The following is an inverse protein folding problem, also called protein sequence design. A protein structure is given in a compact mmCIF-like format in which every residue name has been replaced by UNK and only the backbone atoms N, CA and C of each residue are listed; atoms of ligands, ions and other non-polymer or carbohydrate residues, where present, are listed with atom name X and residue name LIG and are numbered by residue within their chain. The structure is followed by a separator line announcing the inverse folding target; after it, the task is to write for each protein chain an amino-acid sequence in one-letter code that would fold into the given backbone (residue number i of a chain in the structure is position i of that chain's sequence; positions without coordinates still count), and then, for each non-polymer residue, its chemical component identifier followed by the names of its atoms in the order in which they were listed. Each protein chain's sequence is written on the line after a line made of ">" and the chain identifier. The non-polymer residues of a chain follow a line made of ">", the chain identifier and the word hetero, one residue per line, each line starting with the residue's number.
data_IF_940278833830
#
_entry.id   IF_940278833830
#
_cell.length_a   1.000
_cell.length_b   1.000
_cell.length_c   1.000
_cell.angle_alpha   90.00
_cell.angle_beta   90.00
_cell.angle_gamma   90.00
#
_symmetry.space_group_name_H-M   'P 1'
#
loop_
_entity.id
_entity.type
_entity.pdbx_description
1 polymer ?
#
# COMPACT_ATOMS: atom_id res chain seq x y z
N UNK A 1 22.54 -10.53 20.40
CA UNK A 1 20.77 -11.30 19.46
C UNK A 1 19.73 -10.19 19.90
N UNK A 2 19.79 -9.26 19.36
CA UNK A 2 18.80 -8.10 19.37
C UNK A 2 18.45 -7.22 18.15
N UNK A 3 18.83 -7.68 16.98
CA UNK A 3 18.87 -7.01 15.75
C UNK A 3 17.10 -6.15 15.82
N UNK A 4 17.17 -4.85 15.26
CA UNK A 4 16.04 -4.08 15.38
C UNK A 4 15.13 -4.71 13.78
N UNK A 5 13.89 -4.65 13.85
CA UNK A 5 13.30 -4.72 12.36
C UNK A 5 13.78 -4.27 10.99
N UNK A 6 14.60 -3.07 11.44
CA UNK A 6 14.92 -2.45 10.27
C UNK A 6 16.38 -2.89 9.40
N UNK A 7 16.68 -4.21 10.65
CA UNK A 7 18.62 -5.07 9.68
C UNK A 7 18.01 -5.19 8.92
N UNK A 8 16.61 -5.87 9.07
CA UNK A 8 16.32 -7.15 8.02
C UNK A 8 15.79 -6.12 6.72
N UNK A 9 15.38 -5.67 6.87
CA UNK A 9 15.05 -4.87 5.95
C UNK A 9 16.12 -3.86 5.08
N UNK A 10 17.34 -3.45 5.63
CA UNK A 10 18.07 -2.68 5.17
C UNK A 10 18.92 -3.92 4.62
N UNK A 11 18.89 -5.07 4.80
CA UNK A 11 19.84 -6.34 4.21
C UNK A 11 18.76 -6.70 3.60
N UNK A 12 17.15 -6.59 2.94
CA UNK A 12 17.14 -7.09 1.73
C UNK A 12 17.02 -6.16 0.85
N UNK A 13 17.04 -4.60 0.83
CA UNK A 13 17.33 -3.68 0.31
C UNK A 13 18.58 -3.80 -0.53
N UNK A 14 19.89 -3.97 0.17
CA UNK A 14 21.21 -4.23 -0.20
C UNK A 14 21.27 -5.14 -0.96
N UNK A 15 20.62 -6.61 -0.81
CA UNK A 15 20.71 -7.95 -1.28
C UNK A 15 19.93 -7.48 -2.90
N UNK A 16 19.00 -6.85 -2.88
CA UNK A 16 17.89 -6.35 -3.88
C UNK A 16 18.95 -5.07 -4.65
N UNK A 17 20.42 -4.18 -3.90
CA UNK A 17 20.80 -3.14 -5.05
C UNK A 17 19.79 -1.74 -4.94
N UNK A 18 18.93 -1.92 -3.95
CA UNK A 18 17.53 -0.76 -3.79
C UNK A 18 18.11 0.49 -3.01
N UNK A 19 18.69 1.33 -3.63
CA UNK A 19 18.60 2.84 -3.08
C UNK A 19 17.79 3.34 -2.06
N UNK A 20 16.32 3.05 -2.88
CA UNK A 20 15.58 3.16 -2.19
C UNK A 20 14.11 2.77 -1.41
N UNK A 21 14.56 2.15 0.03
CA UNK A 21 14.18 1.01 0.49
C UNK A 21 12.60 1.86 0.83
N UNK A 22 12.47 2.99 0.83
CA UNK A 22 11.54 3.71 2.21
C UNK A 22 10.14 3.43 1.95
N UNK A 23 9.97 3.30 0.52
CA UNK A 23 8.52 3.01 0.05
C UNK A 23 8.22 1.47 0.66
N UNK A 24 9.34 0.76 0.84
CA UNK A 24 8.92 -0.92 1.19
C UNK A 24 9.06 -1.06 2.54
N UNK A 25 8.07 -2.06 2.55
CA UNK A 25 8.18 -2.96 3.98
C UNK A 25 8.31 -4.13 4.28
N UNK A 26 8.47 -5.11 5.52
CA UNK A 26 8.20 -6.16 5.67
C UNK A 26 7.14 -6.52 6.47
N UNK A 27 6.55 -7.60 5.93
CA UNK A 27 4.94 -8.09 6.54
C UNK A 27 4.82 -9.71 6.83
N UNK A 28 4.33 -9.71 7.69
CA UNK A 28 4.46 -11.79 7.52
C UNK A 28 3.06 -11.75 8.60
N UNK A 29 2.37 -13.36 8.86
CA UNK A 29 1.52 -13.63 9.18
C UNK A 29 1.46 -13.82 10.74
N UNK A 30 0.95 -13.03 11.26
CA UNK A 30 1.37 -13.29 13.02
C UNK A 30 1.00 -14.73 13.35
N UNK A 31 1.08 -14.90 15.21
CA UNK A 31 0.08 -15.89 15.70
C UNK A 31 -1.20 -16.19 15.34
N UNK A 32 -2.23 -14.95 15.19
CA UNK A 32 -3.54 -15.44 14.64
C UNK A 32 -3.40 -15.87 13.12
N UNK A 33 -2.56 -15.66 12.03
CA UNK A 33 -2.78 -15.78 10.76
C UNK A 33 -2.86 -14.52 10.73
N UNK A 34 -3.21 -13.25 10.81
CA UNK A 34 -3.13 -12.52 10.42
C UNK A 34 -2.00 -11.50 9.62
N UNK A 35 -2.14 -10.81 8.88
CA UNK A 35 -0.75 -9.74 8.35
C UNK A 35 -0.60 -8.96 8.85
N UNK A 36 0.78 -8.08 9.46
CA UNK A 36 1.28 -7.39 10.22
C UNK A 36 2.21 -6.83 9.62
N UNK A 37 2.78 -5.56 9.78
CA UNK A 37 4.01 -5.10 9.63
C UNK A 37 4.95 -5.19 10.37
N UNK A 38 6.17 -5.54 10.15
CA UNK A 38 7.34 -5.70 10.78
C UNK A 38 7.69 -4.09 11.66
N UNK A 39 7.68 -4.13 12.86
CA UNK A 39 8.08 -2.95 13.70
C UNK A 39 9.34 -2.35 13.12
N UNK A 40 9.80 -1.64 12.27
CA UNK A 40 11.50 -1.63 12.01
C UNK A 40 12.14 -1.16 13.34
N UNK A 41 11.61 -0.74 14.29
CA UNK A 41 12.38 -0.15 15.53
C UNK A 41 12.49 -1.32 16.62
N UNK A 42 11.55 -2.29 16.59
CA UNK A 42 11.31 -3.21 17.72
C UNK A 42 12.70 -4.48 17.14
N UNK A 43 13.55 -4.92 18.14
CA UNK A 43 13.88 -6.50 18.08
C UNK A 43 13.07 -7.87 17.20
N UNK A 44 13.44 -8.48 16.14
CA UNK A 44 12.84 -9.21 15.41
C UNK A 44 12.09 -10.50 15.77
N UNK A 45 13.04 -10.47 17.31
CA UNK A 45 12.41 -11.94 17.98
C UNK A 45 11.94 -11.53 19.16
N UNK A 46 10.82 -10.51 19.21
CA UNK A 46 9.81 -9.52 20.30
C UNK A 46 8.73 -9.59 19.23
N UNK A 47 8.64 -10.02 18.18
CA UNK A 47 7.91 -9.92 16.96
C UNK A 47 7.44 -10.98 16.57
N UNK A 48 8.31 -12.24 15.87
CA UNK A 48 8.35 -13.10 15.41
C UNK A 48 8.90 -14.38 16.36
N UNK A 49 8.12 -15.12 17.09
CA UNK A 49 7.87 -16.00 17.85
C UNK A 49 8.88 -17.48 17.56
N UNK A 50 8.68 -17.69 16.12
CA UNK A 50 9.73 -18.86 15.54
C UNK A 50 9.80 -18.13 14.46
N UNK A 51 10.64 -17.69 13.90
CA UNK A 51 11.63 -16.99 13.22
C UNK A 51 11.72 -18.16 11.70
N UNK A 52 12.15 -18.56 11.87
CA UNK A 52 12.52 -20.22 11.18
C UNK A 52 11.01 -20.87 10.37
N UNK A 53 9.81 -20.66 10.46
CA UNK A 53 8.75 -21.07 10.42
C UNK A 53 8.10 -19.98 9.99
N UNK A 54 8.45 -18.53 9.42
CA UNK A 54 7.51 -17.48 9.16
C UNK A 54 7.86 -17.22 7.95
N UNK A 55 7.27 -17.00 6.85
CA UNK A 55 7.63 -16.62 5.62
C UNK A 55 7.42 -14.50 6.35
N UNK A 56 8.62 -13.72 5.59
CA UNK A 56 8.64 -12.43 5.78
C UNK A 56 8.41 -11.96 4.23
N UNK A 57 7.46 -11.25 3.51
CA UNK A 57 7.22 -10.68 2.31
C UNK A 57 7.79 -9.38 2.19
N UNK A 58 8.44 -9.37 1.56
CA UNK A 58 9.09 -7.37 1.43
C UNK A 58 7.80 -7.08 0.03
N UNK A 59 7.38 -6.18 0.22
CA UNK A 59 6.05 -5.45 -0.19
C UNK A 59 5.91 -4.00 -0.13
N UNK A 60 5.00 -2.90 -0.90
CA UNK A 60 5.03 -2.06 -0.86
C UNK A 60 4.15 -1.25 0.14
N UNK A 61 4.49 -0.80 0.83
CA UNK A 61 3.84 -0.03 1.81
C UNK A 61 3.77 1.47 1.42
N UNK A 62 3.96 2.26 1.27
CA UNK A 62 4.12 3.56 0.65
C UNK A 62 3.89 3.63 -1.05
N UNK A 63 2.30 4.10 -1.44
CA UNK A 63 2.31 4.15 -2.97
C UNK A 63 2.13 5.68 -3.18
N UNK A 64 3.15 5.89 -4.10
CA UNK A 64 3.37 7.30 -4.38
C UNK A 64 2.27 7.83 -5.56
N UNK A 65 1.74 9.07 -5.01
CA UNK A 65 0.85 9.51 -5.97
C UNK A 65 0.64 10.09 -7.65
N UNK A 66 2.35 9.79 -7.73
CA UNK A 66 2.68 10.20 -9.40
C UNK A 66 4.04 9.59 -8.96
N UNK A 67 4.06 8.49 -9.79
CA UNK A 67 5.53 8.05 -10.19
C UNK A 67 5.90 8.15 -11.22
N UNK A 68 5.73 9.89 -11.66
CA UNK A 68 6.55 10.27 -12.37
C UNK A 68 7.55 11.30 -12.02
N UNK A 69 7.06 12.13 -11.11
CA UNK A 69 7.47 12.33 -9.81
C UNK A 69 8.34 11.96 -9.01
N UNK A 70 8.15 10.43 -8.25
CA UNK A 70 8.92 9.84 -7.91
C UNK A 70 10.49 9.65 -8.95
N UNK A 71 10.24 9.77 -9.96
CA UNK A 71 11.15 9.10 -11.21
C UNK A 71 12.11 10.64 -11.02
N UNK A 72 11.43 11.34 -10.84
CA UNK A 72 12.24 12.78 -11.30
C UNK A 72 13.27 13.01 -9.74
N UNK A 73 12.44 12.97 -8.38
CA UNK A 73 13.10 12.56 -7.06
C UNK A 73 14.16 11.80 -6.90
N UNK A 74 14.07 10.99 -7.72
CA UNK A 74 15.18 9.55 -7.40
C UNK A 74 16.07 9.87 -8.75
N UNK A 75 15.24 10.30 -9.61
CA UNK A 75 17.15 10.44 -10.55
C UNK A 75 17.42 12.11 -10.70
N UNK A 76 16.87 12.93 -9.71
CA UNK A 76 17.53 14.26 -9.83
C UNK A 76 18.77 14.12 -8.11
N UNK A 77 18.65 13.16 -7.19
CA UNK A 77 18.84 12.66 -6.61
C UNK A 77 20.86 12.25 -6.81
N UNK A 78 21.16 12.31 -7.91
CA UNK A 78 22.75 11.92 -8.38
C UNK A 78 23.40 10.49 -7.91
N UNK A 79 22.70 9.61 -7.80
CA UNK A 79 23.12 8.49 -6.87
C UNK A 79 21.89 7.40 -7.45
N UNK A 80 20.60 7.39 -8.03
CA UNK A 80 20.72 6.20 -8.99
C UNK A 80 20.47 6.18 -10.43
N UNK A 81 20.85 4.96 -10.37
CA UNK A 81 21.11 4.60 -12.58
C UNK A 81 19.97 4.21 -13.20
N UNK A 82 20.23 4.48 -14.63
CA UNK A 82 18.87 3.84 -15.41
C UNK A 82 18.13 2.72 -14.74
N UNK A 83 19.60 1.33 -14.45
CA UNK A 83 18.91 0.42 -14.09
C UNK A 83 18.55 0.15 -12.77
N UNK A 84 18.71 1.09 -11.83
CA UNK A 84 17.53 1.05 -10.21
C UNK A 84 17.15 1.44 -10.74
N UNK A 85 16.59 2.69 -11.37
CA UNK A 85 15.10 2.74 -11.54
C UNK A 85 14.13 2.17 -12.28
N UNK A 86 14.65 1.32 -13.42
CA UNK A 86 13.61 0.24 -13.65
C UNK A 86 13.22 -0.77 -12.66
N UNK A 87 14.66 -1.30 -11.95
CA UNK A 87 14.41 -2.06 -11.06
C UNK A 87 13.02 -1.43 -9.59
N UNK A 88 13.09 -0.35 -9.65
CA UNK A 88 12.20 0.28 -8.74
C UNK A 88 10.68 0.02 -9.24
N UNK A 89 10.65 0.24 -10.43
CA UNK A 89 9.40 0.25 -11.10
C UNK A 89 8.93 -1.19 -11.25
N UNK A 90 10.17 -2.09 -11.73
CA UNK A 90 9.56 -3.57 -11.25
C UNK A 90 8.76 -3.77 -10.68
N UNK A 91 9.78 -3.58 -9.01
CA UNK A 91 9.23 -3.88 -7.70
C UNK A 91 7.41 -3.81 -7.66
N UNK A 92 7.03 -2.37 -7.88
CA UNK A 92 5.84 -2.05 -7.96
C UNK A 92 4.62 -1.90 -8.90
N UNK A 93 5.72 -2.47 -10.21
CA UNK A 93 4.62 -3.57 -11.41
C UNK A 93 4.59 -4.67 -10.53
N UNK A 94 5.25 -5.40 -10.32
CA UNK A 94 5.05 -6.73 -9.36
C UNK A 94 4.08 -7.23 -8.51
N UNK A 95 4.29 -6.00 -7.27
CA UNK A 95 2.87 -5.36 -5.97
C UNK A 95 1.51 -5.22 -6.98
N UNK A 96 1.80 -4.25 -8.22
CA UNK A 96 0.10 -4.47 -8.98
C UNK A 96 -0.13 -5.47 -8.98
N UNK A 97 0.65 -6.72 -10.44
CA UNK A 97 0.20 -8.43 -10.35
C UNK A 97 0.00 -8.77 -9.36
N UNK A 98 0.67 -9.05 -7.99
CA UNK A 98 0.00 -9.48 -6.61
C UNK A 98 -1.39 -8.99 -6.59
N UNK A 99 -1.12 -7.44 -6.48
CA UNK A 99 -3.03 -7.19 -5.88
C UNK A 99 -3.72 -7.45 -6.73
N UNK A 100 -3.77 -7.62 -8.54
CA UNK A 100 -5.02 -7.83 -9.50
C UNK A 100 -4.90 -9.18 -9.27
N UNK A 101 -3.90 -10.36 -8.43
CA UNK A 101 -4.48 -11.95 -8.77
C UNK A 101 -5.09 -12.24 -7.17
N UNK A 102 -4.76 -11.15 -5.82
CA UNK A 102 -5.18 -11.36 -4.60
C UNK A 102 -6.71 -10.43 -4.63
N UNK A 103 -7.22 -9.99 -5.96
CA UNK A 103 -8.38 -8.89 -5.84
C UNK A 103 -8.28 -8.55 -4.89
N UNK A 104 -7.32 -7.47 -4.36
CA UNK A 104 -7.29 -6.08 -3.88
C UNK A 104 -7.14 -5.25 -4.98
N UNK A 105 -6.47 -5.16 -5.84
CA UNK A 105 -6.80 -3.81 -7.23
C UNK A 105 -8.35 -4.53 -7.90
N UNK A 106 -9.37 -3.63 -7.26
CA UNK A 106 -10.50 -4.13 -8.15
C UNK A 106 -10.53 -3.18 -9.07
N UNK A 107 -11.30 -3.11 -10.10
CA UNK A 107 -11.02 -2.55 -11.46
C UNK A 107 -12.04 -3.15 -12.66
N UNK A 108 -12.77 -2.18 -13.52
CA UNK A 108 -13.35 -2.96 -15.03
C UNK A 108 -12.81 -3.73 -15.52
N UNK A 109 -13.52 -4.70 -16.37
CA UNK A 109 -12.85 -5.35 -17.15
C UNK A 109 -11.85 -5.13 -18.76
N UNK A 110 -12.40 -3.64 -18.77
CA UNK A 110 -11.08 -2.80 -19.84
C UNK A 110 -10.16 -3.08 -19.11
N UNK A 111 -10.26 -2.29 -17.79
CA UNK A 111 -9.05 -1.78 -17.29
C UNK A 111 -8.38 -3.37 -16.77
N UNK A 112 -8.90 -4.38 -16.43
CA UNK A 112 -8.22 -5.70 -15.83
C UNK A 112 -7.45 -5.98 -17.32
N UNK A 113 -7.76 -6.53 -17.99
CA UNK A 113 -7.67 -7.19 -19.48
C UNK A 113 -6.32 -6.12 -19.95
N UNK A 114 -6.33 -4.60 -19.85
CA UNK A 114 -5.22 -3.71 -20.39
C UNK A 114 -4.08 -3.90 -19.25
N UNK A 115 -4.00 -4.14 -17.95
CA UNK A 115 -3.43 -3.93 -16.74
C UNK A 115 -2.40 -5.85 -17.63
N UNK A 116 -3.69 -6.50 -17.54
CA UNK A 116 -2.83 -7.99 -17.85
C UNK A 116 -2.02 -7.65 -19.05
N UNK A 117 -2.39 -7.10 -20.48
CA UNK A 117 -1.94 -6.95 -21.49
C UNK A 117 0.11 -6.25 -21.47
N UNK A 118 -0.27 -5.73 -20.82
CA UNK A 118 0.79 -5.07 -20.44
C UNK A 118 1.88 -5.40 -19.47
N UNK A 119 1.59 -6.57 -18.45
CA UNK A 119 2.21 -7.86 -17.28
C UNK A 119 2.83 -9.05 -19.13
N UNK A 120 1.92 -9.51 -19.70
CA UNK A 120 2.06 -10.22 -20.81
C UNK A 120 3.18 -9.53 -21.52
N UNK A 121 2.88 -8.60 -21.96
CA UNK A 121 4.34 -7.74 -22.66
C UNK A 121 5.56 -7.98 -22.21
N UNK A 122 5.34 -7.69 -20.79
CA UNK A 122 6.84 -7.65 -19.84
C UNK A 122 7.51 -9.21 -19.45
N UNK A 123 6.35 -9.91 -19.73
CA UNK A 123 7.19 -11.56 -19.28
C UNK A 123 7.58 -11.75 -20.18
N UNK A 124 6.45 -11.84 -21.42
CA UNK A 124 6.74 -12.97 -22.75
C UNK A 124 7.37 -12.05 -23.97
N UNK A 125 7.21 -10.66 -23.95
CA UNK A 125 8.00 -10.22 -25.19
C UNK A 125 6.81 -9.36 -26.25
N UNK A 126 6.71 -9.61 -27.25
CA UNK A 126 5.70 -9.21 -28.52
C UNK A 126 4.70 -10.17 -28.74
N UNK A 127 3.74 -9.97 -29.11
CA UNK A 127 2.56 -10.90 -29.51
C UNK A 127 3.08 -11.67 -30.39
N UNK A 128 2.94 -13.32 -29.65
CA UNK A 128 2.37 -14.21 -30.61
C UNK A 128 1.37 -15.35 -29.91
N UNK A 129 1.00 -15.55 -31.09
CA UNK A 129 -1.00 -15.88 -30.54
C UNK A 129 -0.92 -17.32 -29.93
N UNK A 130 0.27 -18.08 -30.70
CA UNK A 130 0.59 -19.45 -29.81
C UNK A 130 1.04 -19.20 -28.22
N UNK A 131 1.99 -18.98 -28.55
CA UNK A 131 2.15 -18.19 -27.08
C UNK A 131 1.32 -17.43 -26.04
N UNK A 132 1.03 -16.73 -26.42
CA UNK A 132 -0.11 -15.80 -25.58
C UNK A 132 -1.09 -17.22 -24.70
N UNK A 133 -1.44 -17.63 -25.33
CA UNK A 133 -2.84 -18.46 -25.57
C UNK A 133 -2.39 -19.73 -24.33
N UNK A 134 -0.85 -20.15 -24.80
CA UNK A 134 -0.47 -21.18 -23.75
C UNK A 134 -0.35 -20.21 -22.53
N UNK A 135 0.42 -19.30 -22.54
CA UNK A 135 0.64 -18.24 -21.02
C UNK A 135 -0.65 -18.13 -20.62
N UNK A 136 -1.30 -17.30 -20.82
CA UNK A 136 -2.64 -17.36 -20.50
C UNK A 136 -3.72 -18.67 -19.62
N UNK A 137 -3.15 -19.46 -20.51
CA UNK A 137 -3.96 -20.67 -20.22
C UNK A 137 -3.12 -21.29 -18.68
N UNK A 138 -1.73 -21.42 -18.71
CA UNK A 138 -1.04 -21.54 -17.16
C UNK A 138 -1.15 -20.68 -16.08
N UNK A 139 -0.91 -19.70 -16.47
CA UNK A 139 -0.37 -18.15 -15.62
C UNK A 139 -2.05 -17.78 -15.48
N UNK A 140 -2.95 -17.45 -14.26
CA UNK A 140 -3.89 -16.79 -13.74
C UNK A 140 -3.71 -15.66 -12.94
N UNK A 141 -3.77 -14.67 -13.43
CA UNK A 141 -3.99 -13.08 -13.42
C UNK A 141 -5.38 -12.28 -12.39
N UNK A 142 -6.47 -13.25 -12.76
CA UNK A 142 -7.62 -12.55 -12.11
C UNK A 142 -8.91 -13.63 -12.13
N UNK A 143 -9.40 -14.42 -11.17
CA UNK A 143 -10.41 -14.81 -11.13
C UNK A 143 -11.23 -15.01 -12.38
N UNK A 144 -11.72 -13.99 -13.19
CA UNK A 144 -12.54 -14.45 -14.23
C UNK A 144 -11.95 -13.98 -15.67
N UNK A 145 -10.68 -14.44 -15.28
CA UNK A 145 -9.01 -14.70 -16.79
C UNK A 145 -9.77 -15.09 -18.21
N UNK A 146 -10.95 -15.73 -18.58
CA UNK A 146 -11.06 -16.88 -19.23
C UNK A 146 -12.01 -16.02 -19.87
N UNK A 147 -13.01 -15.53 -19.57
CA UNK A 147 -13.99 -14.15 -20.31
C UNK A 147 -13.53 -13.24 -21.02
N UNK A 148 -11.97 -12.91 -19.85
CA UNK A 148 -11.27 -11.56 -20.63
C UNK A 148 -9.86 -11.89 -21.69
N UNK A 149 -10.09 -13.14 -22.06
CA UNK A 149 -8.22 -13.97 -22.95
C UNK A 149 -8.75 -13.04 -24.00
N UNK A 150 -9.86 -12.91 -24.84
CA UNK A 150 -9.50 -12.22 -26.19
C UNK A 150 -9.54 -10.97 -26.24
N UNK A 151 -9.72 -10.36 -25.11
CA UNK A 151 -9.76 -8.95 -24.76
C UNK A 151 -7.87 -8.31 -24.73
N UNK A 152 -7.30 -9.49 -23.59
CA UNK A 152 -6.06 -9.37 -22.87
C UNK A 152 -5.38 -9.44 -24.73
N UNK A 153 -5.19 -10.62 -25.63
CA UNK A 153 -4.95 -10.66 -26.48
C UNK A 153 -4.98 -9.46 -27.68
N UNK A 154 -5.83 -8.66 -27.66
CA UNK A 154 -6.15 -7.63 -28.67
C UNK A 154 -5.53 -6.54 -28.05
N UNK A 155 -5.45 -6.36 -26.57
CA UNK A 155 -4.33 -5.45 -26.49
C UNK A 155 -2.84 -5.62 -26.22
N UNK A 156 -2.80 -6.92 -26.11
CA UNK A 156 -1.29 -7.18 -26.45
C UNK A 156 -0.36 -7.33 -27.58
N UNK A 157 -1.27 -7.76 -28.76
CA UNK A 157 -0.94 -7.10 -30.04
C UNK A 157 -0.79 -5.56 -30.55
N UNK A 158 -1.38 -4.83 -29.69
CA UNK A 158 -1.23 -3.60 -29.48
C UNK A 158 0.20 -2.86 -28.92
N UNK A 159 0.74 -3.94 -28.37
CA UNK A 159 2.04 -3.43 -27.53
C UNK A 159 3.46 -3.97 -28.24
N UNK A 160 3.46 -4.37 -28.99
CA UNK A 160 4.45 -4.92 -30.27
C UNK A 160 5.43 -3.78 -30.34
N UNK A 161 6.96 -4.52 -29.93
CA UNK A 161 7.88 -3.01 -30.16
C UNK A 161 8.32 -2.52 -28.50
N UNK A 162 7.37 -2.60 -27.40
CA UNK A 162 7.43 -2.12 -26.24
C UNK A 162 8.35 -3.22 -25.43
N UNK A 163 9.81 -2.30 -24.80
CA UNK A 163 10.37 -3.13 -23.77
C UNK A 163 9.58 -3.37 -22.58
N UNK A 164 10.05 -4.46 -21.59
CA UNK A 164 9.28 -4.68 -20.61
C UNK A 164 8.97 -3.81 -19.44
N UNK A 165 10.21 -2.51 -19.65
CA UNK A 165 10.16 -1.43 -18.89
C UNK A 165 9.10 -0.57 -19.15
N UNK A 166 9.10 -0.51 -20.38
CA UNK A 166 8.03 0.43 -20.92
C UNK A 166 7.02 -0.23 -20.75
N UNK A 167 6.62 -1.49 -20.94
CA UNK A 167 5.38 -2.32 -20.32
C UNK A 167 5.34 -2.27 -18.82
N UNK A 168 6.07 -2.11 -18.27
CA UNK A 168 6.23 -1.92 -16.07
C UNK A 168 5.44 -0.50 -16.17
N UNK A 169 5.88 0.58 -16.76
CA UNK A 169 5.93 2.06 -16.77
C UNK A 169 4.45 2.23 -16.80
N UNK A 170 3.71 1.87 -18.37
CA UNK A 170 2.44 1.68 -18.78
C UNK A 170 1.08 1.21 -17.55
N UNK A 171 1.72 0.14 -17.01
CA UNK A 171 0.89 -0.82 -16.08
C UNK A 171 0.91 -0.05 -14.55
N UNK A 172 1.90 0.89 -13.95
CA UNK A 172 2.13 1.62 -12.98
C UNK A 172 0.97 2.58 -13.97
N UNK A 173 0.74 3.44 -14.55
CA UNK A 173 0.18 4.48 -15.37
C UNK A 173 -1.29 4.48 -15.53
N UNK A 174 -1.60 3.06 -15.72
CA UNK A 174 -3.05 2.68 -15.66
C UNK A 174 -3.18 2.07 -13.96
N UNK A 175 -2.77 1.24 -13.41
CA UNK A 175 -2.65 1.42 -12.39
C UNK A 175 -3.37 2.20 -11.23
N UNK A 176 -2.69 3.04 -11.39
CA UNK A 176 -2.63 4.51 -10.36
C UNK A 176 -3.82 5.56 -10.49
N UNK A 177 -4.94 5.38 -11.89
CA UNK A 177 -5.55 6.25 -11.70
C UNK A 177 -7.17 4.98 -11.18
N UNK A 178 -6.53 4.32 -10.93
CA UNK A 178 -8.21 2.69 -10.72
C UNK A 178 -7.97 3.32 -8.69
N UNK A 179 -9.59 3.40 -8.71
CA UNK A 179 -9.52 3.92 -6.92
C UNK A 179 -9.36 3.09 -6.12
N UNK A 180 -8.96 2.06 -6.37
CA UNK A 180 -8.12 0.80 -4.99
C UNK A 180 -6.61 0.89 -5.28
N UNK A 181 -6.05 1.26 -6.00
CA UNK A 181 -4.76 1.64 -5.98
C UNK A 181 -3.91 1.80 -4.79
N UNK A 182 -3.15 0.84 -4.56
CA UNK A 182 -2.49 1.17 -2.74
C UNK A 182 -3.38 0.86 -1.81
N UNK A 183 -4.35 1.08 -1.87
CA UNK A 183 -5.55 0.94 -0.92
C UNK A 183 -5.10 -0.51 -0.42
N UNK A 184 -5.33 -0.19 1.18
CA UNK A 184 -5.70 -1.45 2.05
C UNK A 184 -7.19 -1.47 2.69
N UNK A 185 -7.86 -2.42 2.70
CA UNK A 185 -9.40 -1.74 3.35
C UNK A 185 -9.36 -2.38 4.86
N UNK A 186 -9.59 -1.92 6.02
CA UNK A 186 -9.10 -2.30 7.52
C UNK A 186 -10.96 -2.42 7.55
N UNK A 187 -11.91 -3.77 7.95
CA UNK A 187 -12.97 -3.34 8.31
C UNK A 187 -13.34 -2.89 9.37
N UNK A 188 -14.70 -1.82 9.60
CA UNK A 188 -14.66 -0.96 10.62
C UNK A 188 -16.50 -1.02 10.50
N UNK A 189 -17.39 -0.55 11.32
CA UNK A 189 -18.39 0.21 11.78
C UNK A 189 -18.97 1.74 11.96
N UNK A 190 -19.10 2.82 11.05
CA UNK A 190 -19.75 3.83 11.86
C UNK A 190 -20.40 3.42 13.27
N UNK A 191 -20.98 4.70 13.10
CA UNK A 191 -21.84 4.92 14.85
C UNK A 191 -23.33 4.57 14.39
N UNK A 192 -24.08 4.34 13.37
CA UNK A 192 -24.85 3.37 12.85
C UNK A 192 -24.84 2.19 12.83
N UNK A 193 -23.74 1.72 13.05
CA UNK A 193 -23.32 0.22 12.60
C UNK A 193 -23.35 -0.16 11.42
N UNK A 194 -23.44 0.27 10.25
CA UNK A 194 -23.32 0.18 9.00
C UNK A 194 -22.02 0.00 8.87
N UNK A 195 -21.77 -1.76 7.93
CA UNK A 195 -20.09 -1.76 8.12
C UNK A 195 -19.63 -0.93 6.28
N UNK A 196 -18.69 -0.75 7.00
CA UNK A 196 -17.45 0.13 6.02
C UNK A 196 -15.81 -0.44 6.49
N UNK A 197 -15.09 -0.20 5.82
CA UNK A 197 -13.78 -0.41 5.42
C UNK A 197 -13.05 1.24 5.62
N UNK A 198 -11.81 1.12 6.73
CA UNK A 198 -11.19 2.74 6.62
C UNK A 198 -9.67 2.19 5.74
N UNK A 199 -9.23 3.14 4.92
CA UNK A 199 -8.10 2.75 4.57
C UNK A 199 -6.95 4.37 4.58
N UNK A 200 -5.80 4.24 4.77
CA UNK A 200 -4.90 5.15 4.73
C UNK A 200 -4.46 5.74 3.34
N UNK A 201 -4.29 6.71 2.43
CA UNK A 201 -3.34 7.04 1.61
C UNK A 201 -2.78 8.70 1.91
N UNK A 202 -1.82 8.94 1.29
CA UNK A 202 -0.58 9.92 0.77
C UNK A 202 -2.05 11.30 1.33
N UNK A 203 -3.27 11.36 0.69
CA UNK A 203 -4.26 12.22 0.88
C UNK A 203 -4.96 12.45 2.21
N UNK A 204 -5.11 10.92 3.28
CA UNK A 204 -5.86 11.34 4.30
C UNK A 204 -5.82 9.85 4.77
N UNK A 205 -7.49 9.80 5.25
CA UNK A 205 -7.62 8.77 5.83
C UNK A 205 -9.33 8.58 4.79
N UNK A 206 -9.27 7.66 4.02
CA UNK A 206 -10.20 6.90 3.26
C UNK A 206 -11.30 6.16 3.75
N UNK A 207 -12.96 6.43 3.31
CA UNK A 207 -13.79 5.47 3.92
C UNK A 207 -14.20 4.79 2.85
N UNK A 208 -14.44 3.66 2.99
CA UNK A 208 -15.24 3.00 1.80
C UNK A 208 -16.22 1.47 2.50
N UNK A 209 -17.40 1.86 1.89
CA UNK A 209 -18.70 0.78 1.57
C UNK A 209 -18.39 -0.21 0.54
N UNK A 210 -18.14 -1.40 0.98
CA UNK A 210 -17.89 -2.47 -0.34
C UNK A 210 -16.32 -2.35 -0.72
N UNK A 211 -16.05 -1.71 -2.09
CA UNK A 211 -14.98 -1.21 -2.64
C UNK A 211 -15.47 -0.34 -3.25
N UNK A 212 -16.17 0.82 -2.96
CA UNK A 212 -16.68 2.00 -3.64
C UNK A 212 -16.35 3.32 -1.98
N UNK A 213 -15.52 4.29 -2.89
CA UNK A 213 -15.14 5.19 -1.63
C UNK A 213 -16.52 6.04 -1.10
N UNK A 214 -16.54 6.48 0.01
CA UNK A 214 -17.87 6.77 0.46
C UNK A 214 -17.84 8.37 0.65
N UNK A 215 -16.15 8.15 1.55
CA UNK A 215 -15.82 9.81 2.24
C UNK A 215 -14.48 9.42 2.07
N UNK A 216 -13.76 10.74 2.00
CA UNK A 216 -12.28 10.99 2.64
C UNK A 216 -12.05 12.43 3.67
N UNK A 217 -11.24 12.18 4.86
CA UNK A 217 -11.02 13.03 5.43
C UNK A 217 -9.05 13.71 5.11
N UNK A 218 -9.20 14.64 4.38
CA UNK A 218 -7.90 15.12 4.50
C UNK A 218 -6.90 15.13 5.91
N UNK A 219 -5.78 14.93 5.41
CA UNK A 219 -4.79 15.14 6.51
C UNK A 219 -4.76 16.33 6.94
N UNK A 220 -4.86 17.58 6.53
CA UNK A 220 -4.85 19.08 6.85
C UNK A 220 -6.49 19.57 7.62
N UNK A 221 -7.81 18.56 7.46
CA UNK A 221 -8.60 18.62 8.18
C UNK A 221 -8.39 17.81 9.05
N UNK A 222 -7.92 16.51 9.54
CA UNK A 222 -7.29 16.08 10.82
C UNK A 222 -6.71 16.72 11.90
N UNK A 223 -7.33 16.71 12.93
CA UNK A 223 -6.41 17.59 14.19
C UNK A 223 -5.74 16.61 15.17
N UNK A 224 -6.72 15.35 15.23
CA UNK A 224 -6.10 14.00 16.24
C UNK A 224 -6.52 13.13 15.94
N UNK A 225 -5.46 11.76 16.00
CA UNK A 225 -6.08 10.11 15.60
C UNK A 225 -5.44 9.51 17.43
N UNK A 226 -6.97 9.13 17.38
CA UNK A 226 -7.01 8.07 18.63
C UNK A 226 -7.53 6.98 18.74
N UNK A 227 -7.46 6.17 19.67
CA UNK A 227 -7.96 5.29 19.69
C UNK A 227 -8.94 4.65 21.36
N UNK A 228 -10.16 4.20 21.83
CA UNK A 228 -10.23 3.72 23.09
C UNK A 228 -10.69 2.46 22.95
N UNK A 229 -10.43 1.38 23.84
CA UNK A 229 -10.75 -0.07 23.15
C UNK A 229 -10.99 -0.33 21.86
N UNK A 230 -12.09 -0.82 21.48
CA UNK A 230 -12.05 -1.04 20.13
C UNK A 230 -12.85 0.07 19.13
N UNK A 231 -12.60 1.47 19.65
CA UNK A 231 -13.01 2.78 18.74
C UNK A 231 -12.02 3.32 18.66
N UNK A 232 -11.69 3.33 17.38
CA UNK A 232 -11.31 4.31 16.48
C UNK A 232 -11.83 5.80 16.43
N UNK A 233 -10.99 7.12 16.58
CA UNK A 233 -11.19 8.07 16.86
C UNK A 233 -10.58 9.32 16.12
N UNK A 234 -11.48 9.81 14.81
CA UNK A 234 -10.65 10.87 14.73
C UNK A 234 -11.23 12.43 14.84
N UNK A 235 -10.77 13.23 15.46
CA UNK A 235 -10.77 14.53 15.74
C UNK A 235 -10.44 15.50 14.88
N UNK A 236 -11.32 16.37 14.18
CA UNK A 236 -11.30 17.30 13.10
C UNK A 236 -11.16 18.37 13.51
N UNK A 237 -10.38 19.39 12.60
CA UNK A 237 -10.03 20.47 12.87
C UNK A 237 -11.24 21.68 12.79
N UNK A 238 -11.72 22.47 13.88
CA UNK A 238 -13.03 23.51 13.81
C UNK A 238 -13.23 23.91 12.48
N UNK A 239 -14.12 23.79 11.95
CA UNK A 239 -14.92 24.47 11.10
C UNK A 239 -15.75 25.39 11.39
N UNK A 240 -15.25 26.73 10.73
CA UNK A 240 -16.35 28.15 11.43
C UNK A 240 -17.56 28.53 10.74
N UNK A 241 -17.65 27.31 10.27
CA UNK A 241 -19.34 27.02 8.77
C UNK A 241 -19.70 25.58 9.49
N UNK A 242 -19.34 25.02 10.16
CA UNK A 242 -19.64 23.56 10.44
C UNK A 242 -20.03 23.44 12.42
N UNK A 243 -21.39 23.04 12.57
CA UNK A 243 -21.72 22.52 13.74
C UNK A 243 -22.17 21.65 13.96
N UNK A 244 -21.48 20.32 13.26
CA UNK A 244 -21.37 18.73 12.91
C UNK A 244 -20.18 18.56 14.11
N UNK A 245 -20.52 17.43 14.53
CA UNK A 245 -19.34 17.09 15.45
C UNK A 245 -17.87 16.96 15.54
N UNK A 246 -16.98 17.44 15.82
CA UNK A 246 -15.81 17.83 15.51
C UNK A 246 -14.57 16.31 16.30
N UNK A 247 -15.63 15.32 16.11
CA UNK A 247 -14.67 14.05 16.63
C UNK A 247 -15.98 12.44 15.41
N UNK A 248 -15.42 11.80 14.63
CA UNK A 248 -16.11 11.00 14.43
C UNK A 248 -15.07 9.55 15.31
N UNK A 249 -16.41 8.45 15.15
CA UNK A 249 -15.81 7.23 15.87
C UNK A 249 -16.12 6.12 15.22
N UNK A 250 -15.50 5.11 15.10
CA UNK A 250 -15.58 4.01 14.05
C UNK A 250 -15.21 2.68 15.09
N UNK A 251 -15.69 2.00 14.67
CA UNK A 251 -16.00 0.92 16.08
C UNK A 251 -15.06 -0.29 14.83
N UNK A 252 -13.64 -0.56 15.30
CA UNK A 252 -13.25 -1.78 14.45
C UNK A 252 -13.15 -3.55 15.54
N UNK A 253 -12.81 -4.49 14.79
CA UNK A 253 -12.85 -5.46 15.27
C UNK A 253 -12.53 -5.78 16.80
N UNK A 254 -11.39 -5.11 17.28
CA UNK A 254 -10.10 -4.92 18.39
C UNK A 254 -9.86 -4.06 19.01
N UNK A 255 -9.08 -4.05 19.92
CA UNK A 255 -8.11 -2.91 20.59
C UNK A 255 -7.03 -3.02 19.39
N UNK A 256 -6.93 -4.50 19.00
CA UNK A 256 -4.57 -4.42 18.67
C UNK A 256 -5.13 -3.71 16.72
N UNK A 257 -6.67 -4.19 15.90
CA UNK A 257 -7.03 -3.46 14.74
C UNK A 257 -6.94 -2.02 14.93
N UNK A 258 -7.71 -0.88 16.07
CA UNK A 258 -7.65 0.08 15.75
C UNK A 258 -5.45 0.54 16.60
N UNK A 259 -5.24 -0.17 16.99
CA UNK A 259 -3.67 -0.05 17.58
C UNK A 259 -3.16 0.01 15.84
N UNK A 260 -3.23 -1.43 15.02
CA UNK A 260 -2.36 -1.02 14.19
C UNK A 260 -3.05 0.19 13.10
N UNK A 261 -3.73 0.16 12.77
CA UNK A 261 -4.48 1.33 11.82
C UNK A 261 -4.09 2.21 12.21
N UNK A 262 -3.91 2.94 13.59
CA UNK A 262 -3.97 4.32 13.87
C UNK A 262 -2.12 3.86 13.63
N UNK A 263 -1.00 3.18 13.88
CA UNK A 263 -0.06 3.26 13.58
C UNK A 263 0.56 3.41 12.03
N UNK A 264 -0.83 2.69 11.58
CA UNK A 264 -0.40 2.71 9.65
C UNK A 264 -0.52 4.33 9.56
N UNK A 265 -2.13 5.08 9.88
CA UNK A 265 -2.31 6.15 10.04
C UNK A 265 -0.76 7.54 10.07
N UNK A 266 -0.39 7.26 11.04
CA UNK A 266 0.62 8.12 11.86
C UNK A 266 2.20 7.98 11.12
N UNK A 267 2.43 6.78 10.17
CA UNK A 267 3.45 6.16 9.59
C UNK A 267 3.27 7.00 8.09
N UNK A 268 2.20 6.50 7.25
CA UNK A 268 1.84 7.64 5.92
C UNK A 268 1.75 9.02 6.42
N UNK A 269 0.96 9.83 7.18
CA UNK A 269 0.69 10.65 7.50
C UNK A 269 2.48 11.41 7.75
N UNK A 270 3.58 10.75 7.96
CA UNK A 270 5.03 11.42 8.61
C UNK A 270 5.50 11.21 7.10
N UNK A 271 5.26 9.88 6.65
CA UNK A 271 5.83 9.76 5.57
C UNK A 271 5.89 10.81 4.28
N UNK A 272 4.51 11.31 4.24
CA UNK A 272 4.19 12.03 2.96
C UNK A 272 4.29 13.79 3.40
N UNK A 273 4.37 13.57 4.62
CA UNK A 273 4.17 15.28 5.28
C UNK A 273 5.45 15.79 5.92
N UNK A 274 5.66 14.95 6.49
CA UNK A 274 7.05 15.34 7.28
C UNK A 274 8.51 14.74 6.43
N UNK A 275 9.39 15.82 5.93
CA UNK A 275 10.13 15.99 5.42
C UNK A 275 11.60 15.53 6.17
N UNK A 276 11.38 15.60 7.59
CA UNK A 276 12.41 15.04 8.78
C UNK A 276 11.55 14.35 9.43
N UNK A 277 12.62 13.05 10.34
CA UNK A 277 11.83 12.40 11.42
C UNK A 277 11.28 13.42 12.39
N UNK A 278 9.93 13.31 13.28
CA UNK A 278 9.76 14.53 13.97
C UNK A 278 10.95 13.76 15.18
N UNK A 279 11.66 14.80 15.79
CA UNK A 279 12.50 14.33 16.97
C UNK A 279 11.76 13.92 17.99
N UNK A 280 12.04 12.83 19.33
CA UNK A 280 11.41 12.48 20.24
C UNK A 280 11.30 13.64 20.94
N UNK A 281 9.82 14.25 21.39
CA UNK A 281 9.11 14.75 22.15
C UNK A 281 9.60 14.65 23.90
N UNK A 282 10.35 14.51 24.78
CA UNK A 282 10.48 13.91 25.80
C UNK A 282 9.12 14.31 26.68
N UNK A 283 8.54 13.00 27.23
CA UNK A 283 7.00 12.62 27.60
C UNK A 283 6.79 13.37 29.01
N UNK A 284 6.18 14.32 29.21
CA UNK A 284 5.68 14.48 30.49
C UNK A 284 5.29 13.59 31.37
N UNK A 285 6.16 13.16 32.27
CA UNK A 285 5.28 12.18 33.21
C UNK A 285 4.08 12.73 34.27
N UNK A 286 3.32 12.17 33.10
CA UNK A 286 2.30 11.69 34.08
C UNK A 286 1.09 10.72 33.63
N UNK A 287 -0.22 9.65 33.99
CA UNK A 287 -0.55 8.68 33.46
C UNK A 287 -1.25 9.19 32.37
N UNK A 288 -1.41 9.13 31.23
CA UNK A 288 -1.55 9.32 29.80
C UNK A 288 -1.82 7.83 29.65
N UNK A 289 -2.96 7.12 30.16
CA UNK A 289 -3.54 5.27 29.59
C UNK A 289 -4.21 5.86 28.09
N UNK A 290 -3.65 5.93 26.82
CA UNK A 290 -4.04 5.95 25.97
C UNK A 290 -2.61 6.76 24.77
N UNK A 291 -3.10 5.77 23.49
CA UNK A 291 -2.05 6.33 22.03
C UNK A 291 -2.63 7.34 21.55
N UNK A 292 -2.00 8.64 21.30
CA UNK A 292 -2.71 9.62 20.90
C UNK A 292 -1.49 10.66 19.89
N UNK A 293 -1.89 10.51 18.84
CA UNK A 293 -0.92 11.63 17.67
C UNK A 293 -1.63 12.97 17.48
N UNK A 294 -1.07 14.05 17.18
CA UNK A 294 -1.48 14.97 16.68
C UNK A 294 -0.45 15.87 15.92
N UNK A 295 -1.32 16.18 14.61
CA UNK A 295 -0.20 17.00 13.64
C UNK A 295 -0.26 17.76 13.70
N UNK A 296 1.33 18.62 12.98
CA UNK A 296 0.86 20.04 12.96
C UNK A 296 0.00 20.57 11.69
#
# INVERSE_FOLDING_TARGET
>A
QRAPGKVLLDAVCNHLNLVEGDYFGLEFPDHKKITVWLDLLKPIAKQIRRPKHVVVKFVVKFFPPDHTQLQEELTSCLCMTPISVDLYRYLFALQVKQDLAQGRLTCNDTSAALLISHIVQSEIGDFDEALDREHLAKTKYLPQQDVLEDKIVQFHHSHIGQTPAESDFQLLEVARRLEMYGVRLHPAKDREGTKINLAVANTGILVFQGFTKINAFNWAKVRKLSFKRKRFLIKLRPDVNSSYQDTLEFLMAGRDFCKSFWKICVEHHAFFRLFEEPKPKPKPVLFSRGSSFRFR
#
